data_IF_429599597104
#
_entry.id   IF_429599597104
#
_cell.length_a   1.000
_cell.length_b   1.000
_cell.length_c   1.000
_cell.angle_alpha   90.00
_cell.angle_beta   90.00
_cell.angle_gamma   90.00
#
_symmetry.space_group_name_H-M   'P 1'
#
loop_
_entity.id
_entity.type
_entity.pdbx_description
1 polymer ?
#
# COMPACT_ATOMS: atom_id res chain seq x y z
N UNK A 1 -39.61 21.67 -52.49
CA UNK A 1 -39.31 21.55 -51.34
C UNK A 1 -38.46 20.04 -51.59
N UNK A 2 -39.60 18.87 -52.09
CA UNK A 2 -39.31 17.32 -52.08
C UNK A 2 -38.30 16.77 -53.31
N UNK A 3 -37.48 17.60 -54.01
CA UNK A 3 -36.95 17.37 -55.61
C UNK A 3 -35.63 17.37 -55.03
N UNK A 4 -35.28 17.97 -54.30
CA UNK A 4 -33.22 18.53 -53.02
C UNK A 4 -33.26 17.24 -52.37
N UNK A 5 -34.45 16.61 -52.34
CA UNK A 5 -34.23 15.25 -51.63
C UNK A 5 -33.53 13.90 -52.03
N UNK A 6 -34.48 13.81 -53.27
CA UNK A 6 -33.62 12.97 -54.40
C UNK A 6 -32.29 13.11 -55.10
N UNK A 7 -32.08 13.57 -54.89
CA UNK A 7 -30.24 14.04 -56.17
C UNK A 7 -29.25 14.15 -55.32
N UNK A 8 -29.30 14.07 -53.77
CA UNK A 8 -28.21 14.12 -52.95
C UNK A 8 -28.15 13.05 -51.76
N UNK A 9 -28.40 11.80 -51.83
CA UNK A 9 -28.64 10.76 -50.97
C UNK A 9 -27.87 10.18 -50.15
N UNK A 10 -26.04 10.69 -50.31
CA UNK A 10 -25.27 10.97 -49.19
C UNK A 10 -25.26 11.90 -48.58
N UNK A 11 -25.97 13.50 -48.79
CA UNK A 11 -26.04 14.22 -47.37
C UNK A 11 -26.91 13.85 -46.61
N UNK A 12 -28.24 12.89 -47.18
CA UNK A 12 -29.39 12.68 -46.08
C UNK A 12 -28.74 11.47 -45.19
N UNK A 13 -27.45 10.21 -45.77
CA UNK A 13 -27.18 9.37 -44.94
C UNK A 13 -25.91 10.01 -44.15
N UNK A 14 -25.02 10.73 -44.44
CA UNK A 14 -24.61 11.62 -43.30
C UNK A 14 -25.45 12.45 -42.11
N UNK A 15 -26.28 12.99 -42.12
CA UNK A 15 -27.34 13.76 -41.35
C UNK A 15 -27.97 12.30 -40.90
N UNK A 16 -28.50 11.52 -41.41
CA UNK A 16 -28.84 10.39 -40.86
C UNK A 16 -27.67 9.58 -39.79
N UNK A 17 -26.58 9.46 -40.21
CA UNK A 17 -25.26 8.81 -39.47
C UNK A 17 -24.70 9.86 -37.88
N UNK A 18 -25.00 11.00 -38.65
CA UNK A 18 -24.87 12.32 -37.15
C UNK A 18 -25.89 12.36 -36.12
N UNK A 19 -27.36 11.98 -36.73
CA UNK A 19 -27.95 11.93 -35.41
C UNK A 19 -28.05 11.18 -34.86
N UNK A 20 -27.71 9.48 -35.11
CA UNK A 20 -27.62 8.40 -34.63
C UNK A 20 -26.31 8.69 -33.61
N UNK A 21 -25.82 8.99 -33.80
CA UNK A 21 -24.26 9.03 -32.84
C UNK A 21 -24.28 10.18 -32.33
N UNK A 22 -25.32 10.97 -32.35
CA UNK A 22 -25.68 12.14 -31.58
C UNK A 22 -26.62 12.03 -30.19
N UNK A 23 -27.33 11.31 -30.55
CA UNK A 23 -28.90 11.44 -29.90
C UNK A 23 -28.25 10.57 -29.19
N UNK A 24 -27.55 9.15 -29.17
CA UNK A 24 -27.61 8.11 -27.66
C UNK A 24 -26.69 9.21 -26.60
N UNK A 25 -25.73 9.92 -27.50
CA UNK A 25 -24.66 10.67 -26.13
C UNK A 25 -25.34 11.53 -25.61
N UNK A 26 -26.69 12.47 -26.36
CA UNK A 26 -27.57 13.44 -25.68
C UNK A 26 -28.52 13.00 -24.54
N UNK A 27 -28.60 11.73 -24.98
CA UNK A 27 -29.73 10.22 -23.81
C UNK A 27 -28.78 10.28 -22.73
N UNK A 28 -27.73 10.10 -23.03
CA UNK A 28 -27.13 9.90 -21.68
C UNK A 28 -26.44 10.53 -20.81
N UNK A 29 -26.56 12.03 -21.40
CA UNK A 29 -26.39 12.85 -20.34
C UNK A 29 -27.15 13.59 -20.17
N UNK A 30 -28.80 13.32 -20.12
CA UNK A 30 -30.13 14.03 -19.77
C UNK A 30 -30.51 12.77 -18.37
N UNK A 31 -30.27 11.15 -18.97
CA UNK A 31 -30.82 10.51 -18.31
C UNK A 31 -30.08 9.31 -18.15
N UNK A 32 -28.53 9.05 -17.07
CA UNK A 32 -27.80 8.78 -16.72
C UNK A 32 -28.32 6.97 -16.40
N UNK A 33 -29.71 6.83 -15.65
CA UNK A 33 -30.17 5.73 -15.33
C UNK A 33 -30.93 4.31 -16.56
N UNK A 34 -30.68 5.39 -17.80
CA UNK A 34 -31.45 4.66 -18.65
C UNK A 34 -30.40 3.33 -19.78
N UNK A 35 -29.24 4.09 -19.62
CA UNK A 35 -28.03 3.34 -20.35
C UNK A 35 -27.38 2.05 -19.12
N UNK A 36 -27.91 1.69 -18.54
CA UNK A 36 -27.56 0.45 -17.65
C UNK A 36 -28.93 -0.54 -17.32
N UNK A 37 -29.01 -0.91 -18.67
CA UNK A 37 -30.19 -1.79 -18.27
C UNK A 37 -29.16 -3.15 -18.61
N UNK A 38 -28.61 -3.66 -17.42
CA UNK A 38 -27.75 -5.08 -17.39
C UNK A 38 -28.80 -6.09 -17.91
N UNK A 39 -28.21 -6.98 -18.81
CA UNK A 39 -28.53 -8.43 -19.34
C UNK A 39 -28.30 -9.31 -17.99
N UNK A 40 -29.31 -9.05 -17.04
CA UNK A 40 -29.32 -10.19 -16.29
C UNK A 40 -29.44 -11.87 -17.07
N UNK A 41 -27.92 -12.41 -17.57
CA UNK A 41 -27.47 -13.78 -17.97
C UNK A 41 -28.20 -14.29 -16.42
N UNK A 42 -28.90 -15.63 -16.28
CA UNK A 42 -29.15 -16.27 -15.43
C UNK A 42 -28.12 -17.48 -15.55
N UNK A 43 -27.49 -17.33 -14.63
CA UNK A 43 -26.01 -18.64 -14.28
C UNK A 43 -26.63 -19.68 -13.03
N UNK A 44 -26.47 -20.73 -13.51
CA UNK A 44 -26.69 -21.63 -12.82
C UNK A 44 -25.79 -21.92 -11.63
N UNK A 45 -25.95 -22.30 -10.79
CA UNK A 45 -24.94 -22.60 -9.63
C UNK A 45 -24.71 -24.20 -9.74
N UNK A 46 -23.63 -24.65 -9.85
CA UNK A 46 -22.98 -25.50 -9.79
C UNK A 46 -21.38 -25.08 -9.09
N UNK A 47 -21.40 -25.78 -7.95
CA UNK A 47 -20.40 -26.35 -7.27
C UNK A 47 -19.00 -26.59 -7.68
N UNK A 48 -18.61 -25.01 -7.19
CA UNK A 48 -16.77 -25.22 -6.92
C UNK A 48 -16.81 -24.17 -5.82
N UNK A 49 -15.91 -24.69 -4.92
CA UNK A 49 -15.60 -23.56 -4.01
C UNK A 49 -14.03 -23.14 -4.32
N UNK A 50 -14.23 -22.12 -4.60
CA UNK A 50 -13.37 -21.23 -3.80
C UNK A 50 -14.44 -20.65 -2.44
N UNK A 51 -12.97 -21.04 -2.15
CA UNK A 51 -13.43 -20.46 -0.81
C UNK A 51 -12.64 -18.92 -0.65
N UNK A 52 -13.30 -17.73 -1.39
CA UNK A 52 -13.16 -16.57 -1.05
C UNK A 52 -13.37 -16.10 0.38
N UNK A 53 -12.71 -16.69 1.23
CA UNK A 53 -12.37 -16.12 2.97
C UNK A 53 -12.57 -14.57 2.85
N UNK A 54 -13.72 -14.20 3.04
CA UNK A 54 -13.91 -12.88 3.37
C UNK A 54 -13.83 -12.92 4.91
N UNK A 55 -12.65 -12.73 4.79
CA UNK A 55 -11.99 -12.62 6.68
C UNK A 55 -11.79 -11.34 6.53
N UNK A 56 -12.70 -10.46 6.84
CA UNK A 56 -11.41 -8.93 7.05
C UNK A 56 -10.26 -9.46 7.26
N UNK A 57 -9.76 -8.97 6.49
CA UNK A 57 -7.79 -8.91 6.86
C UNK A 57 -7.54 -8.23 8.10
N UNK A 58 -7.06 -9.61 8.54
CA UNK A 58 -7.01 -9.57 10.10
C UNK A 58 -6.08 -8.32 10.76
N UNK A 59 -6.32 -8.32 12.21
CA UNK A 59 -5.54 -7.35 12.83
C UNK A 59 -4.10 -7.13 12.82
N UNK A 60 -3.45 -6.23 12.45
CA UNK A 60 -1.34 -6.24 12.79
C UNK A 60 -0.94 -6.17 13.91
N UNK A 61 -1.58 -6.68 14.59
CA UNK A 61 -1.11 -6.72 16.09
C UNK A 61 -0.65 -8.09 16.25
N UNK A 62 0.74 -8.15 17.32
CA UNK A 62 1.23 -9.00 17.57
C UNK A 62 1.45 -10.01 18.97
N UNK A 63 0.50 -9.11 19.48
CA UNK A 63 0.51 -8.99 21.03
C UNK A 63 1.15 -8.09 21.91
N UNK A 64 1.44 -8.37 23.09
CA UNK A 64 2.20 -7.41 24.29
C UNK A 64 3.99 -7.57 24.58
N UNK A 65 4.22 -8.77 23.99
CA UNK A 65 5.41 -8.99 24.18
C UNK A 65 6.25 -9.95 22.96
N UNK A 66 7.40 -10.13 22.89
CA UNK A 66 8.17 -10.75 21.64
C UNK A 66 7.92 -12.70 21.99
N UNK A 67 8.11 -12.81 23.33
CA UNK A 67 7.51 -14.45 23.27
C UNK A 67 5.99 -14.41 23.08
N UNK A 68 5.05 -13.41 22.79
CA UNK A 68 3.40 -13.99 22.21
C UNK A 68 3.57 -13.37 20.72
N UNK A 69 4.10 -12.31 20.84
CA UNK A 69 4.13 -12.40 19.28
C UNK A 69 4.87 -13.66 18.27
N UNK A 70 5.77 -14.60 18.87
CA UNK A 70 5.96 -15.50 18.20
C UNK A 70 5.07 -16.83 18.67
N UNK A 71 4.33 -16.57 19.87
CA UNK A 71 3.48 -17.79 19.87
C UNK A 71 2.43 -17.20 18.91
N UNK A 72 1.95 -16.27 18.27
CA UNK A 72 1.22 -16.12 17.69
C UNK A 72 1.61 -15.94 15.84
N UNK A 73 2.78 -16.41 15.89
CA UNK A 73 3.78 -16.79 14.57
C UNK A 73 4.01 -15.76 13.37
N UNK A 74 3.76 -14.45 14.36
CA UNK A 74 4.71 -13.40 13.87
C UNK A 74 5.94 -13.47 14.15
N UNK A 75 6.20 -12.07 12.74
CA UNK A 75 7.77 -12.34 12.35
C UNK A 75 8.19 -10.87 12.46
N UNK A 76 9.75 -10.04 12.98
CA UNK A 76 9.82 -8.91 13.05
C UNK A 76 10.12 -8.58 11.28
N UNK A 77 9.36 -7.59 11.11
CA UNK A 77 9.58 -6.76 10.04
C UNK A 77 10.57 -5.48 10.20
N UNK A 78 11.91 -5.48 9.49
CA UNK A 78 12.43 -4.35 9.49
C UNK A 78 12.11 -3.02 8.71
N UNK A 79 11.80 -3.21 7.78
CA UNK A 79 11.21 -1.67 7.30
C UNK A 79 9.78 -1.42 7.71
N UNK A 80 9.01 -2.13 8.59
CA UNK A 80 8.31 -2.21 9.33
C UNK A 80 8.61 -1.39 10.72
N UNK A 81 9.60 -1.60 11.18
CA UNK A 81 10.28 -1.58 12.62
C UNK A 81 8.93 -2.68 13.39
N UNK A 82 8.65 -3.57 13.29
CA UNK A 82 7.48 -3.93 14.05
C UNK A 82 7.44 -5.97 14.11
N UNK A 83 6.68 -6.23 14.82
CA UNK A 83 6.15 -7.60 14.73
C UNK A 83 5.03 -7.64 13.56
N UNK A 84 4.81 -8.46 12.93
CA UNK A 84 3.72 -8.42 12.01
C UNK A 84 3.68 -10.19 11.60
N UNK A 85 1.36 -9.99 11.65
CA UNK A 85 1.72 -11.07 11.18
C UNK A 85 2.38 -11.65 9.36
N UNK A 86 1.99 -12.90 9.09
CA UNK A 86 2.15 -12.92 7.61
C UNK A 86 1.59 -12.11 6.58
N UNK A 87 0.05 -11.84 7.30
CA UNK A 87 -0.84 -10.89 6.30
C UNK A 87 -0.78 -9.43 6.42
N UNK A 88 0.21 -9.50 7.04
CA UNK A 88 0.78 -7.37 6.93
C UNK A 88 1.78 -7.65 6.23
N UNK A 89 3.07 -8.84 5.84
CA UNK A 89 4.20 -8.57 5.76
C UNK A 89 4.40 -8.49 4.14
N UNK A 90 5.63 -7.80 3.39
CA UNK A 90 5.44 -8.24 2.27
C UNK A 90 7.17 -8.62 2.27
N UNK A 91 7.54 -9.68 2.75
CA UNK A 91 8.79 -9.99 3.10
C UNK A 91 10.02 -9.92 1.53
N UNK A 92 9.32 -9.73 0.37
CA UNK A 92 10.42 -9.13 -0.28
C UNK A 92 10.63 -7.66 -0.74
N UNK A 93 9.82 -7.10 -0.63
CA UNK A 93 9.76 -5.74 -0.48
C UNK A 93 10.70 -5.05 1.01
N UNK A 94 10.50 -5.81 2.26
CA UNK A 94 11.30 -5.87 3.22
C UNK A 94 13.10 -6.25 2.74
N UNK A 95 13.49 -7.44 2.32
CA UNK A 95 14.59 -7.82 1.55
C UNK A 95 14.88 -6.91 0.96
N UNK A 96 14.60 -6.23 -0.16
CA UNK A 96 15.02 -5.59 -0.77
C UNK A 96 15.36 -4.00 -0.64
N UNK A 97 14.59 -3.80 0.52
CA UNK A 97 14.68 -2.51 1.45
C UNK A 97 15.72 -2.46 2.49
N UNK A 98 16.26 -3.70 3.10
CA UNK A 98 17.51 -4.33 3.66
C UNK A 98 18.88 -4.36 2.72
N UNK A 99 18.56 -4.26 1.49
CA UNK A 99 19.97 -4.61 0.76
C UNK A 99 20.24 -2.90 -0.15
N UNK A 100 19.23 -2.02 0.46
CA UNK A 100 19.67 -0.47 -0.24
C UNK A 100 20.66 0.14 0.74
N UNK A 101 20.90 -0.13 1.75
CA UNK A 101 21.34 0.77 2.77
C UNK A 101 23.18 0.61 2.27
N UNK A 102 23.60 1.91 2.76
CA UNK A 102 25.05 2.30 2.21
C UNK A 102 26.40 0.98 2.66
N UNK A 103 26.36 0.23 3.80
CA UNK A 103 27.08 -0.17 4.17
C UNK A 103 27.28 -1.58 3.37
N UNK A 104 28.41 -2.57 3.88
CA UNK A 104 28.82 -3.73 3.46
C UNK A 104 27.49 -4.67 2.84
N UNK A 105 27.62 -5.17 1.61
CA UNK A 105 26.03 -6.13 1.50
C UNK A 105 25.02 -4.99 1.21
N UNK A 106 24.95 -4.24 1.75
CA UNK A 106 23.93 -2.87 1.01
C UNK A 106 22.87 -2.87 2.10
N UNK A 107 23.77 -3.30 3.38
CA UNK A 107 22.66 -3.07 4.40
C UNK A 107 22.84 -1.64 5.25
N UNK A 108 21.60 -1.47 5.95
CA UNK A 108 21.78 -0.56 6.88
C UNK A 108 22.36 -0.20 7.62
N UNK A 109 22.83 0.88 8.29
CA UNK A 109 23.49 1.11 9.64
C UNK A 109 22.68 1.04 10.56
N UNK A 110 22.31 -0.11 11.70
CA UNK A 110 21.66 0.16 13.47
C UNK A 110 22.59 0.43 14.37
N UNK A 111 21.84 1.37 15.08
CA UNK A 111 22.66 1.66 16.63
C UNK A 111 21.19 1.51 17.94
N UNK A 112 22.23 0.52 18.73
CA UNK A 112 21.21 0.99 19.92
C UNK A 112 21.75 1.84 20.83
N UNK A 113 22.26 2.91 20.22
CA UNK A 113 22.18 4.42 20.78
C UNK A 113 22.34 5.52 20.16
N UNK A 114 21.67 6.83 20.84
CA UNK A 114 22.05 7.95 19.96
C UNK A 114 23.26 8.64 19.08
N UNK A 115 24.35 8.24 19.70
CA UNK A 115 25.79 8.21 19.53
C UNK A 115 25.94 7.68 18.52
N UNK A 116 25.24 6.52 17.75
CA UNK A 116 26.24 6.18 16.80
C UNK A 116 27.09 4.88 17.53
N UNK A 117 27.36 4.82 18.46
CA UNK A 117 28.97 3.72 19.42
C UNK A 117 28.49 2.87 18.97
N UNK A 118 27.04 2.19 19.79
CA UNK A 118 26.76 0.51 19.68
C UNK A 118 26.19 0.37 18.32
N UNK A 119 26.65 -0.73 17.88
CA UNK A 119 26.39 -1.21 16.06
C UNK A 119 25.22 -2.46 17.03
N UNK A 120 24.57 -2.84 16.20
CA UNK A 120 23.24 -3.78 16.36
C UNK A 120 22.68 -4.20 14.70
N UNK A 121 22.79 -5.55 14.81
CA UNK A 121 22.19 -5.85 13.53
C UNK A 121 20.61 -5.95 13.43
N UNK A 122 19.81 -5.92 12.38
CA UNK A 122 18.22 -6.03 11.82
C UNK A 122 17.72 -7.28 12.64
N UNK A 123 18.35 -8.39 12.65
CA UNK A 123 18.00 -9.11 13.37
C UNK A 123 18.22 -9.09 14.94
N UNK A 124 18.83 -8.79 15.62
CA UNK A 124 19.20 -8.23 16.87
C UNK A 124 17.95 -7.20 17.03
N UNK A 125 17.17 -6.47 16.61
CA UNK A 125 16.43 -4.95 16.84
C UNK A 125 14.73 -5.57 17.11
N UNK A 126 14.35 -7.15 16.45
CA UNK A 126 12.87 -7.66 17.14
C UNK A 126 13.22 -7.99 18.36
N UNK A 127 13.84 -8.81 19.28
CA UNK A 127 13.90 -8.80 20.60
C UNK A 127 13.86 -7.69 21.73
N UNK A 128 13.98 -6.72 20.89
CA UNK A 128 14.39 -5.36 21.63
C UNK A 128 12.80 -4.62 22.17
N UNK A 129 11.92 -5.26 21.35
CA UNK A 129 10.73 -4.96 21.32
C UNK A 129 10.41 -5.02 23.11
N UNK A 130 10.54 -6.28 23.80
CA UNK A 130 10.51 -6.39 25.12
C UNK A 130 10.86 -5.11 26.17
N UNK A 131 12.19 -4.47 25.65
CA UNK A 131 12.67 -3.17 26.29
C UNK A 131 11.63 -2.32 26.39
N UNK A 132 11.23 -1.40 27.41
CA UNK A 132 10.72 -0.62 27.62
C UNK A 132 11.02 1.02 27.26
N UNK A 133 10.47 1.52 26.26
CA UNK A 133 11.41 2.63 25.57
C UNK A 133 12.26 2.29 25.17
N UNK A 134 12.89 0.93 24.25
CA UNK A 134 13.97 1.43 23.63
C UNK A 134 13.68 2.08 22.50
N UNK A 135 14.80 2.52 21.86
CA UNK A 135 14.33 3.03 19.99
C UNK A 135 16.42 2.69 20.11
N UNK A 136 15.99 2.25 18.91
CA UNK A 136 17.22 2.02 18.03
C UNK A 136 17.66 3.36 17.26
N UNK A 137 19.29 3.98 16.53
CA UNK A 137 18.87 4.68 16.00
C UNK A 137 19.75 4.42 14.35
N UNK A 138 19.41 5.46 13.08
CA UNK A 138 19.98 4.74 11.55
C UNK A 138 20.20 6.16 11.27
N UNK A 139 20.41 5.79 10.11
CA UNK A 139 20.77 7.11 9.10
C UNK A 139 18.81 8.19 8.25
N UNK A 140 19.50 9.38 8.16
CA UNK A 140 18.37 10.10 7.22
C UNK A 140 18.24 9.25 5.72
N UNK A 141 18.63 8.76 5.07
CA UNK A 141 18.97 7.49 4.47
C UNK A 141 18.09 6.51 4.51
N UNK A 142 18.32 5.70 5.67
CA UNK A 142 17.38 4.88 6.20
C UNK A 142 15.48 5.01 5.95
N UNK A 143 15.52 6.38 6.80
CA UNK A 143 14.71 7.22 7.11
C UNK A 143 13.42 7.39 5.75
N UNK A 144 14.31 8.31 4.76
CA UNK A 144 13.97 8.46 3.47
C UNK A 144 13.58 7.30 2.66
N UNK A 145 14.52 6.00 2.90
CA UNK A 145 14.08 4.83 2.16
C UNK A 145 13.10 4.11 2.40
N UNK A 146 12.51 4.16 3.75
CA UNK A 146 11.39 3.89 4.65
C UNK A 146 10.13 4.44 4.37
N UNK A 147 10.12 5.49 3.99
CA UNK A 147 8.83 6.60 4.05
C UNK A 147 8.93 5.91 2.21
N UNK A 148 9.45 6.11 1.20
CA UNK A 148 9.52 5.23 0.15
C UNK A 148 8.93 3.93 -0.27
N UNK A 149 9.64 3.16 0.59
CA UNK A 149 9.41 1.90 0.49
C UNK A 149 7.93 1.50 1.05
N UNK A 150 7.65 2.15 2.09
CA UNK A 150 6.05 2.22 2.70
C UNK A 150 4.69 3.28 1.32
N UNK A 151 5.22 3.83 0.89
CA UNK A 151 4.37 4.05 0.05
C UNK A 151 4.61 3.04 -0.99
N UNK A 152 5.90 2.66 -1.64
CA UNK A 152 5.88 0.78 -2.55
C UNK A 152 5.01 -0.57 -1.99
N UNK A 153 4.75 -0.09 -0.25
CA UNK A 153 4.04 -1.22 0.05
C UNK A 153 2.34 -0.66 -0.13
N UNK A 154 2.02 0.27 -0.05
CA UNK A 154 0.62 0.62 -0.13
C UNK A 154 0.24 0.21 -1.54
N UNK A 155 1.26 0.84 -2.32
CA UNK A 155 0.62 0.51 -3.63
C UNK A 155 0.49 -0.80 -4.19
N UNK A 156 1.38 -1.87 -3.67
CA UNK A 156 1.57 -3.30 -3.93
C UNK A 156 0.14 -4.17 -3.44
N UNK A 157 -0.25 -3.70 -2.08
CA UNK A 157 -1.06 -4.02 -1.56
C UNK A 157 -2.35 -3.84 -2.26
N UNK A 158 -2.98 -3.16 -3.08
CA UNK A 158 -4.03 -3.58 -4.05
C UNK A 158 -3.47 -4.79 -4.83
N UNK A 159 -2.69 -5.34 -4.99
CA UNK A 159 -2.21 -6.39 -5.94
C UNK A 159 -2.49 -7.54 -5.09
N UNK A 160 -1.53 -7.72 -4.18
CA UNK A 160 -0.74 -9.17 -3.27
C UNK A 160 -1.52 -9.34 -2.13
N UNK A 161 -2.38 -8.93 -2.16
CA UNK A 161 -3.33 -9.00 -0.78
C UNK A 161 -2.81 -9.38 0.88
N UNK A 162 -2.01 -8.24 0.74
CA UNK A 162 -1.09 -7.64 1.86
C UNK A 162 -1.91 -6.41 2.53
N UNK A 163 -2.20 -6.53 3.75
CA UNK A 163 -2.53 -5.73 4.55
C UNK A 163 -1.47 -4.38 5.22
N UNK A 164 -1.81 -3.33 4.55
CA UNK A 164 -0.86 -2.79 5.33
C UNK A 164 -1.27 -1.62 6.49
N UNK A 165 -0.54 -2.32 7.48
CA UNK A 165 -0.79 -1.56 9.29
C UNK A 165 -1.33 -0.22 9.02
N UNK A 166 -2.86 -0.10 10.14
CA UNK A 166 -3.22 1.00 10.30
C UNK A 166 -2.54 2.14 10.91
N UNK A 167 -1.29 2.21 11.08
CA UNK A 167 -0.45 3.01 11.68
C UNK A 167 0.25 3.68 10.52
N UNK A 168 0.18 3.30 9.46
CA UNK A 168 1.10 3.52 8.64
C UNK A 168 -0.21 3.90 6.99
N UNK A 169 -1.19 2.99 7.28
CA UNK A 169 -2.15 3.20 6.26
C UNK A 169 -3.46 4.81 6.39
N UNK A 170 -2.72 5.68 6.72
CA UNK A 170 -3.41 6.91 7.00
C UNK A 170 -2.74 8.20 6.20
N UNK A 171 -3.44 9.23 6.03
CA UNK A 171 -2.82 10.52 5.36
C UNK A 171 -1.92 11.11 6.39
N UNK A 172 -2.29 11.30 7.82
CA UNK A 172 -0.93 11.43 8.72
C UNK A 172 0.31 11.24 8.53
N UNK A 173 0.58 9.35 8.18
CA UNK A 173 1.91 9.14 8.11
C UNK A 173 2.22 9.49 6.58
N UNK A 174 1.15 9.84 5.54
CA UNK A 174 2.08 10.60 4.25
C UNK A 174 2.52 11.67 4.46
N UNK A 175 1.45 12.28 4.93
CA UNK A 175 1.90 13.73 5.34
C UNK A 175 3.18 13.94 5.84
N UNK A 176 3.67 13.32 6.81
CA UNK A 176 5.12 13.45 7.41
C UNK A 176 5.81 13.07 6.05
N UNK A 177 5.58 11.48 5.85
CA UNK A 177 6.70 11.05 4.61
C UNK A 177 7.12 12.34 3.64
N UNK A 178 5.86 13.06 3.38
CA UNK A 178 6.34 14.62 2.33
C UNK A 178 6.94 15.24 3.10
N UNK A 179 6.45 15.40 4.43
CA UNK A 179 7.52 16.70 5.47
C UNK A 179 9.01 15.91 5.25
N UNK A 180 9.63 14.70 5.66
CA UNK A 180 10.82 14.28 6.08
C UNK A 180 11.46 14.66 4.44
N UNK A 181 10.57 14.54 3.11
CA UNK A 181 11.06 14.59 1.83
C UNK A 181 11.57 16.01 1.33
N UNK A 182 10.61 16.61 1.83
CA UNK A 182 11.33 18.23 1.62
C UNK A 182 11.94 18.98 2.51
N UNK A 183 12.00 18.11 3.38
CA UNK A 183 13.31 18.61 4.49
C UNK A 183 14.79 19.04 4.15
N UNK A 184 15.00 20.14 4.00
CA UNK A 184 16.36 20.33 3.75
C UNK A 184 17.50 19.11 4.50
N UNK A 185 18.37 18.61 3.76
CA UNK A 185 19.58 17.92 4.62
C UNK A 185 18.63 16.25 5.28
N UNK A 186 17.85 16.43 4.85
CA UNK A 186 17.33 14.80 5.17
C UNK A 186 17.58 13.90 4.88
N UNK A 187 18.80 13.89 4.18
CA UNK A 187 19.63 12.06 3.80
C UNK A 187 20.88 11.91 5.10
N UNK A 188 21.05 13.24 5.57
CA UNK A 188 22.45 13.84 6.40
C UNK A 188 21.92 13.65 7.91
N UNK A 189 21.00 13.46 7.95
CA UNK A 189 20.30 13.61 9.45
C UNK A 189 20.36 11.84 10.03
N UNK A 190 20.05 11.82 11.88
CA UNK A 190 20.21 10.69 12.73
C UNK A 190 18.59 10.62 13.07
N UNK A 191 18.50 9.56 12.63
CA UNK A 191 16.85 9.45 13.23
C UNK A 191 16.51 8.14 13.80
N UNK A 192 15.70 8.17 14.89
CA UNK A 192 15.67 7.19 15.73
C UNK A 192 14.07 6.45 15.58
N UNK A 193 13.73 5.29 15.99
CA UNK A 193 12.68 4.11 16.08
C UNK A 193 12.35 3.26 16.95
N UNK A 194 11.11 3.30 17.62
CA UNK A 194 11.14 1.59 18.14
C UNK A 194 10.72 0.55 17.41
N UNK A 195 10.70 -0.22 18.10
CA UNK A 195 10.31 -1.75 17.86
C UNK A 195 9.14 -2.08 18.24
N UNK A 196 7.97 -2.30 17.62
CA UNK A 196 6.92 -2.43 17.97
C UNK A 196 5.81 -3.71 17.77
N UNK A 197 5.04 -3.98 18.69
CA UNK A 197 4.41 -5.30 19.17
C UNK A 197 2.39 -4.94 18.34
N UNK A 198 2.68 -3.58 18.55
CA UNK A 198 1.15 -3.42 18.42
C UNK A 198 1.11 -2.42 16.96
N UNK A 199 0.71 -2.64 15.85
CA UNK A 199 0.52 -1.78 14.33
C UNK A 199 -0.99 -1.50 13.92
N UNK A 200 -1.75 -1.42 14.75
CA UNK A 200 -3.57 -0.91 14.62
C UNK A 200 -4.32 0.17 15.17
N UNK A 201 -3.05 0.56 15.43
CA UNK A 201 -3.24 2.17 16.34
C UNK A 201 -2.83 3.50 14.94
N UNK A 202 -3.74 4.67 15.09
CA UNK A 202 -3.66 5.79 14.33
C UNK A 202 -2.83 6.74 15.00
#
# INVERSE_FOLDING_TARGET
MIKFFLDHPWLLLKDMILLSLAVPGLVALIAPSAACTEAQGAATASENQAIIHTAPLGHCNCGDSVAKAVEMSCKYDALAAAWLPDHCRDDALTTEFERMGHEKEGKWPYYSDQNFAKRISAEELGPKADEPGFLFSSTGEWHMAHCLFYWKKQYRARFNNVMVEPRYDNERHIQHCITVLLQPGALKGRVQAGVELASDYL
#
